data_IF_756406174966
#
_entry.id   IF_756406174966
#
_cell.length_a   1.000
_cell.length_b   1.000
_cell.length_c   1.000
_cell.angle_alpha   90.00
_cell.angle_beta   90.00
_cell.angle_gamma   90.00
#
_symmetry.space_group_name_H-M   'P 1'
#
loop_
_entity.id
_entity.type
_entity.pdbx_description
1 polymer ?
#
# COMPACT_ATOMS: atom_id res chain seq x y z
N UNK A 1 -28.90 14.00 28.34
CA UNK A 1 -28.56 12.21 27.36
C UNK A 1 -28.90 12.35 25.83
N UNK A 2 -30.22 13.01 26.05
CA UNK A 2 -30.91 12.92 24.21
C UNK A 2 -29.89 13.56 23.59
N UNK A 3 -29.24 14.59 23.82
CA UNK A 3 -28.18 15.10 22.59
C UNK A 3 -26.83 14.06 22.33
N UNK A 4 -26.62 13.77 23.50
CA UNK A 4 -26.02 12.55 23.06
C UNK A 4 -26.05 11.02 22.09
N UNK A 5 -27.42 10.95 22.20
CA UNK A 5 -28.07 9.95 21.50
C UNK A 5 -28.86 10.19 20.14
N UNK A 6 -28.45 11.74 20.11
CA UNK A 6 -29.15 12.24 18.56
C UNK A 6 -27.89 12.33 17.83
N UNK A 7 -26.51 12.78 18.51
CA UNK A 7 -25.84 13.16 17.99
C UNK A 7 -24.46 11.99 17.54
N UNK A 8 -24.33 10.74 18.49
CA UNK A 8 -23.59 10.11 18.70
C UNK A 8 -22.67 10.01 17.44
N UNK A 9 -23.22 9.77 16.25
CA UNK A 9 -22.60 9.26 15.06
C UNK A 9 -21.18 10.22 15.12
N UNK A 10 -21.64 11.50 14.96
CA UNK A 10 -20.89 12.81 14.68
C UNK A 10 -19.26 12.01 15.34
N UNK A 11 -19.58 11.86 16.69
CA UNK A 11 -18.04 11.24 17.52
C UNK A 11 -17.43 9.99 16.36
N UNK A 12 -17.96 9.19 15.78
CA UNK A 12 -17.63 8.36 14.93
C UNK A 12 -17.05 9.19 13.89
N UNK A 13 -17.78 9.80 13.22
CA UNK A 13 -16.87 10.32 12.33
C UNK A 13 -15.56 11.36 12.35
N UNK A 14 -15.42 11.75 13.58
CA UNK A 14 -14.46 12.62 14.22
C UNK A 14 -13.20 11.52 14.45
N UNK A 15 -14.07 10.46 15.05
CA UNK A 15 -13.20 9.00 15.06
C UNK A 15 -12.30 8.68 14.12
N UNK A 16 -13.24 8.15 13.23
CA UNK A 16 -12.77 7.67 11.81
C UNK A 16 -11.85 9.04 10.95
N UNK A 17 -12.00 10.00 10.71
CA UNK A 17 -11.67 11.51 9.96
C UNK A 17 -9.88 11.21 10.87
N UNK A 18 -9.86 11.15 12.21
CA UNK A 18 -8.86 11.00 12.82
C UNK A 18 -7.89 9.70 12.55
N UNK A 19 -8.60 8.75 12.61
CA UNK A 19 -7.78 7.36 11.88
C UNK A 19 -7.19 7.82 10.75
N UNK A 20 -8.20 7.89 9.35
CA UNK A 20 -7.74 8.36 8.08
C UNK A 20 -6.70 9.30 8.21
N UNK A 21 -6.17 10.14 8.72
CA UNK A 21 -5.07 11.38 8.89
C UNK A 21 -4.26 10.67 9.25
N UNK A 22 -4.21 9.76 10.67
CA UNK A 22 -3.23 8.83 10.54
C UNK A 22 -2.16 7.97 9.98
N UNK A 23 -3.13 7.47 8.78
CA UNK A 23 -3.08 6.38 7.95
C UNK A 23 -2.02 6.98 7.21
N UNK A 24 -3.00 8.29 6.31
CA UNK A 24 -2.28 9.13 5.51
C UNK A 24 -0.71 9.63 5.24
N UNK A 25 -1.33 9.89 6.94
CA UNK A 25 0.59 10.48 7.62
C UNK A 25 1.68 9.25 7.63
N UNK A 26 1.18 8.30 7.62
CA UNK A 26 1.40 6.70 8.49
C UNK A 26 2.53 6.50 6.61
N UNK A 27 1.51 6.39 5.83
CA UNK A 27 1.96 6.13 4.51
C UNK A 27 2.91 7.21 3.83
N UNK A 28 2.47 8.17 4.00
CA UNK A 28 3.87 9.68 3.16
C UNK A 28 4.86 9.57 3.96
N UNK A 29 5.41 8.30 5.02
CA UNK A 29 6.59 8.01 5.81
C UNK A 29 6.96 6.64 4.79
N UNK A 30 6.59 5.72 3.69
CA UNK A 30 6.95 4.54 3.19
C UNK A 30 7.23 5.44 2.08
N UNK A 31 8.36 5.37 1.84
CA UNK A 31 9.54 6.03 0.76
C UNK A 31 9.37 4.78 -0.35
N UNK A 32 8.17 4.48 -1.28
CA UNK A 32 8.40 2.89 -2.20
C UNK A 32 9.27 3.40 -3.20
N UNK A 33 9.90 4.49 -3.43
CA UNK A 33 11.00 4.90 -4.59
C UNK A 33 12.45 4.59 -4.10
N UNK A 34 12.59 4.89 -2.78
CA UNK A 34 13.87 4.77 -1.68
C UNK A 34 13.85 3.16 -1.81
N UNK A 35 12.74 1.98 -1.71
CA UNK A 35 13.08 0.90 -1.62
C UNK A 35 13.06 0.33 -2.92
N UNK A 36 12.28 0.70 -4.45
CA UNK A 36 12.67 0.30 -5.43
C UNK A 36 14.19 0.72 -6.14
N UNK A 37 14.99 1.85 -5.67
CA UNK A 37 16.10 2.32 -5.62
C UNK A 37 16.83 1.37 -4.84
N UNK A 38 16.48 0.62 -4.31
CA UNK A 38 17.66 0.10 -3.16
C UNK A 38 17.01 -1.34 -2.91
N UNK A 39 15.87 -1.81 -3.67
CA UNK A 39 15.50 -3.25 -3.86
C UNK A 39 16.88 -4.12 -3.28
N UNK A 40 16.74 -5.15 -2.82
CA UNK A 40 17.64 -6.53 -2.32
C UNK A 40 17.18 -7.03 -3.42
N UNK A 41 18.08 -7.70 -4.37
CA UNK A 41 18.11 -9.02 -5.04
C UNK A 41 17.73 -10.17 -4.24
N UNK A 42 16.69 -10.51 -4.82
CA UNK A 42 15.24 -11.45 -4.83
C UNK A 42 16.54 -13.21 -4.74
N UNK A 43 16.14 -13.75 -3.73
CA UNK A 43 16.75 -15.31 -4.06
C UNK A 43 16.57 -15.80 -5.23
N UNK A 44 17.00 -16.72 -5.87
CA UNK A 44 16.45 -16.99 -7.58
C UNK A 44 14.96 -17.62 -6.86
N UNK A 45 14.24 -17.91 -8.05
CA UNK A 45 12.65 -18.29 -6.94
C UNK A 45 12.91 -20.15 -7.13
N UNK A 46 12.18 -20.69 -6.26
CA UNK A 46 12.70 -22.40 -6.29
C UNK A 46 12.42 -22.88 -7.50
N UNK A 47 11.64 -22.75 -8.12
CA UNK A 47 11.31 -23.19 -9.69
C UNK A 47 12.22 -22.28 -10.92
N UNK A 48 12.86 -21.58 -10.65
CA UNK A 48 13.65 -21.01 -11.64
C UNK A 48 12.42 -20.22 -12.65
N UNK A 49 11.54 -19.92 -12.64
CA UNK A 49 10.42 -19.54 -13.62
C UNK A 49 11.05 -18.02 -13.84
N UNK A 50 11.87 -17.40 -13.52
CA UNK A 50 12.46 -15.98 -13.79
C UNK A 50 13.04 -16.41 -15.32
N UNK A 51 13.72 -17.51 -15.31
CA UNK A 51 14.43 -17.92 -16.60
C UNK A 51 13.58 -17.87 -17.36
N UNK A 52 12.14 -18.35 -17.19
CA UNK A 52 11.33 -18.32 -18.79
C UNK A 52 10.57 -17.14 -19.44
N UNK A 53 10.74 -15.81 -18.95
CA UNK A 53 10.50 -14.73 -18.90
C UNK A 53 11.65 -14.04 -19.84
N UNK A 54 13.25 -15.06 -20.41
CA UNK A 54 13.82 -14.83 -21.44
C UNK A 54 13.29 -15.31 -22.74
N UNK A 55 12.39 -16.60 -22.24
CA UNK A 55 11.90 -16.78 -23.51
C UNK A 55 10.05 -16.54 -23.74
N UNK A 56 10.24 -15.62 -22.94
CA UNK A 56 9.01 -14.87 -23.64
C UNK A 56 8.87 -13.81 -24.65
N UNK A 57 7.72 -14.69 -26.02
CA UNK A 57 7.32 -13.93 -26.92
C UNK A 57 6.37 -13.13 -27.02
N UNK A 58 5.86 -12.25 -25.74
CA UNK A 58 5.03 -11.53 -25.91
C UNK A 58 5.54 -10.07 -26.51
N UNK A 59 4.47 -9.44 -27.23
CA UNK A 59 5.38 -8.33 -28.00
C UNK A 59 6.03 -7.26 -26.85
N UNK A 60 6.98 -6.82 -27.12
CA UNK A 60 7.65 -5.78 -26.62
C UNK A 60 6.97 -4.75 -27.02
N UNK A 61 6.16 -4.17 -26.46
CA UNK A 61 5.66 -2.85 -26.14
C UNK A 61 6.85 -1.49 -26.93
N UNK A 62 6.41 -1.33 -28.17
CA UNK A 62 6.97 -0.27 -28.98
C UNK A 62 7.34 0.72 -28.30
#
# INVERSE_FOLDING_TARGET
MEWLGKYWWVLVLVFLLGVLLNVIKDLKRVDHKKFMDNRPELPPHRDFNDKWDDEDDWPKKK
#
